data_IF_655472968295
#
_entry.id   IF_655472968295
#
_cell.length_a   1.000
_cell.length_b   1.000
_cell.length_c   1.000
_cell.angle_alpha   90.00
_cell.angle_beta   90.00
_cell.angle_gamma   90.00
#
_symmetry.space_group_name_H-M   'P 1'
#
loop_
_entity.id
_entity.type
_entity.pdbx_description
1 polymer ?
#
# COMPACT_ATOMS: atom_id res chain seq x y z
N UNK A 1 44.42 -5.30 -9.29
CA UNK A 1 43.45 -6.38 -10.13
C UNK A 1 43.43 -7.95 -9.31
N UNK A 2 43.27 -8.48 -8.27
CA UNK A 2 42.70 -9.75 -7.58
C UNK A 2 40.93 -9.79 -8.08
N UNK A 3 40.65 -10.45 -9.58
CA UNK A 3 39.48 -10.82 -9.94
C UNK A 3 38.33 -11.02 -8.40
N UNK A 4 37.33 -11.03 -8.57
CA UNK A 4 36.12 -11.44 -7.72
C UNK A 4 36.35 -13.16 -7.44
N UNK A 5 36.87 -13.53 -8.83
CA UNK A 5 36.67 -14.83 -8.61
C UNK A 5 37.48 -15.64 -8.20
N UNK A 6 39.14 -14.92 -7.52
CA UNK A 6 40.07 -15.25 -7.07
C UNK A 6 40.11 -14.87 -5.31
N UNK A 7 38.83 -13.78 -5.10
CA UNK A 7 38.32 -14.15 -3.46
C UNK A 7 37.04 -15.00 -3.26
N UNK A 8 36.06 -15.24 -4.28
CA UNK A 8 35.38 -15.82 -3.81
C UNK A 8 36.02 -17.14 -3.51
N UNK A 9 36.63 -17.92 -4.52
CA UNK A 9 37.34 -19.28 -4.84
C UNK A 9 38.17 -19.27 -3.58
N UNK A 10 38.74 -18.22 -2.81
CA UNK A 10 39.65 -18.38 -1.44
C UNK A 10 38.79 -18.80 -0.58
N UNK A 11 37.42 -17.86 -0.32
CA UNK A 11 35.96 -18.79 0.92
C UNK A 11 36.11 -19.69 0.25
N UNK A 12 35.40 -20.13 -0.75
CA UNK A 12 34.58 -21.65 -0.89
C UNK A 12 35.86 -22.84 -0.59
N UNK A 13 37.33 -22.48 -0.72
CA UNK A 13 38.08 -23.40 -0.63
C UNK A 13 38.27 -24.05 1.08
N UNK A 14 37.89 -23.15 1.79
CA UNK A 14 37.71 -23.23 3.29
C UNK A 14 36.37 -23.78 3.80
N UNK A 15 35.41 -24.01 2.71
CA UNK A 15 34.19 -24.64 3.40
C UNK A 15 34.58 -26.44 3.29
N UNK A 16 35.50 -26.72 2.22
CA UNK A 16 36.01 -28.25 1.93
C UNK A 16 36.84 -28.84 2.79
N UNK A 17 36.67 -29.65 4.13
CA UNK A 17 37.97 -29.96 4.65
C UNK A 17 38.93 -30.63 3.60
N UNK A 18 39.80 -29.94 4.38
CA UNK A 18 41.18 -30.77 3.67
C UNK A 18 41.38 -32.45 3.99
N UNK A 19 40.83 -33.14 4.66
CA UNK A 19 40.71 -34.62 4.73
C UNK A 19 39.76 -35.25 3.53
N UNK A 20 38.32 -34.91 3.16
CA UNK A 20 38.10 -35.11 2.08
C UNK A 20 38.33 -35.03 0.41
N UNK A 21 39.59 -33.72 0.32
CA UNK A 21 40.40 -34.02 -0.92
C UNK A 21 41.53 -34.96 -0.91
N UNK A 22 42.25 -35.14 0.19
CA UNK A 22 43.69 -36.00 0.53
C UNK A 22 42.72 -37.31 0.29
N UNK A 23 41.33 -37.54 1.11
CA UNK A 23 40.69 -39.19 0.71
C UNK A 23 40.34 -39.54 -0.78
N UNK A 24 40.31 -38.25 -1.66
CA UNK A 24 39.72 -38.35 -3.20
C UNK A 24 38.38 -38.50 -3.30
N UNK A 25 37.40 -38.13 -1.92
CA UNK A 25 36.00 -37.77 -1.76
C UNK A 25 35.96 -36.73 -2.30
N UNK A 26 36.29 -35.81 -2.82
CA UNK A 26 36.17 -34.54 -3.81
C UNK A 26 37.03 -33.49 -4.47
N UNK A 27 36.86 -32.91 -5.47
CA UNK A 27 37.99 -31.67 -6.13
C UNK A 27 37.82 -30.52 -5.46
N UNK A 28 36.94 -30.46 -4.49
CA UNK A 28 36.03 -29.05 -4.61
C UNK A 28 35.22 -28.33 -5.41
N UNK A 29 35.06 -27.27 -4.77
CA UNK A 29 34.22 -26.49 -6.11
C UNK A 29 34.60 -26.01 -7.31
N UNK A 30 33.88 -26.58 -8.40
CA UNK A 30 34.55 -26.44 -9.75
C UNK A 30 33.80 -25.26 -10.43
N UNK A 31 34.42 -24.38 -11.08
CA UNK A 31 34.15 -22.86 -11.67
C UNK A 31 33.47 -23.58 -12.47
N UNK A 32 32.30 -22.86 -13.39
CA UNK A 32 31.57 -23.05 -14.41
C UNK A 32 31.89 -22.25 -15.43
N UNK A 33 31.36 -20.95 -14.90
CA UNK A 33 31.18 -19.68 -15.64
C UNK A 33 31.26 -18.18 -14.76
N UNK A 34 31.77 -17.05 -15.20
CA UNK A 34 31.95 -15.82 -15.04
C UNK A 34 30.98 -14.90 -16.16
N UNK A 35 30.36 -14.17 -15.81
CA UNK A 35 29.98 -12.68 -16.05
C UNK A 35 30.00 -11.92 -15.53
N UNK A 36 29.93 -10.60 -16.48
CA UNK A 36 29.28 -8.68 -15.63
C UNK A 36 28.68 -8.53 -16.70
N UNK A 37 27.58 -7.51 -15.74
CA UNK A 37 26.63 -7.32 -16.36
C UNK A 37 26.09 -6.44 -15.16
N UNK A 38 25.45 -5.36 -15.38
CA UNK A 38 25.26 -4.09 -14.81
C UNK A 38 25.12 -3.72 -13.50
N UNK A 39 26.09 -3.22 -13.28
CA UNK A 39 27.07 -3.46 -11.68
C UNK A 39 27.01 -4.52 -10.72
N UNK A 40 27.14 -5.75 -11.55
CA UNK A 40 27.02 -6.85 -10.87
C UNK A 40 28.49 -7.71 -11.45
N UNK A 41 29.08 -8.28 -10.28
CA UNK A 41 30.11 -9.74 -11.00
C UNK A 41 29.15 -11.30 -10.68
N UNK A 42 28.88 -12.07 -11.52
CA UNK A 42 28.42 -13.04 -11.48
C UNK A 42 29.31 -14.30 -11.44
N UNK A 43 29.28 -15.21 -10.47
CA UNK A 43 29.98 -16.68 -10.94
C UNK A 43 28.92 -17.52 -10.25
N UNK A 44 29.57 -19.12 -11.04
CA UNK A 44 28.49 -19.84 -11.10
C UNK A 44 29.93 -21.06 -10.66
N UNK A 45 29.67 -21.77 -9.79
CA UNK A 45 30.23 -22.31 -8.77
C UNK A 45 29.54 -24.37 -9.12
N UNK A 46 30.35 -25.58 -8.83
CA UNK A 46 30.00 -26.89 -9.34
C UNK A 46 29.81 -27.13 -7.53
N UNK A 47 28.65 -27.42 -6.85
CA UNK A 47 28.90 -27.78 -5.56
C UNK A 47 29.37 -29.24 -5.46
N UNK A 48 30.50 -29.28 -4.58
CA UNK A 48 31.28 -30.85 -4.59
C UNK A 48 30.35 -31.49 -3.65
N UNK A 49 30.58 -33.00 -4.21
CA UNK A 49 29.77 -34.03 -3.59
C UNK A 49 29.92 -34.22 -2.04
N UNK A 50 29.27 -34.23 -0.78
CA UNK A 50 28.96 -34.68 0.16
C UNK A 50 28.85 -32.77 0.55
N UNK A 51 28.60 -31.89 -0.11
CA UNK A 51 28.16 -30.50 0.27
C UNK A 51 27.15 -30.02 -0.57
N UNK A 52 26.28 -29.14 0.59
CA UNK A 52 24.95 -28.46 -0.43
C UNK A 52 24.99 -26.46 -0.32
N UNK A 53 24.15 -26.00 -0.85
CA UNK A 53 23.58 -24.62 -1.04
C UNK A 53 23.91 -24.29 0.42
N UNK A 54 23.08 -24.98 1.56
CA UNK A 54 23.30 -24.30 3.05
C UNK A 54 24.68 -23.87 3.58
N UNK A 55 25.81 -25.06 2.94
CA UNK A 55 27.42 -24.41 3.61
C UNK A 55 27.92 -23.69 3.08
N UNK A 56 27.06 -23.17 1.77
CA UNK A 56 27.84 -21.70 0.85
C UNK A 56 27.10 -20.59 1.73
N UNK A 57 25.99 -20.65 1.88
CA UNK A 57 24.95 -19.74 2.45
C UNK A 57 25.43 -19.68 4.05
N UNK A 58 26.09 -20.37 4.41
CA UNK A 58 27.06 -19.64 6.33
C UNK A 58 28.18 -18.89 5.69
N UNK A 59 28.60 -18.89 4.27
CA UNK A 59 29.44 -18.16 4.35
C UNK A 59 29.47 -17.04 3.62
N UNK A 60 28.11 -16.53 3.62
CA UNK A 60 27.85 -15.41 2.65
C UNK A 60 28.56 -14.22 3.29
N UNK A 61 28.24 -13.82 4.68
CA UNK A 61 28.96 -12.32 5.72
C UNK A 61 30.72 -12.64 5.22
N UNK A 62 30.86 -14.08 5.26
CA UNK A 62 32.54 -14.11 4.43
C UNK A 62 33.17 -13.44 2.99
N UNK A 63 31.90 -14.03 2.14
CA UNK A 63 32.17 -13.75 0.83
C UNK A 63 31.94 -12.60 0.40
N UNK A 64 30.45 -11.69 1.39
CA UNK A 64 30.48 -10.20 1.34
C UNK A 64 32.02 -9.35 1.89
N UNK A 65 32.85 -9.97 3.09
CA UNK A 65 33.81 -9.07 3.20
C UNK A 65 34.91 -9.58 2.43
N UNK A 66 35.18 -10.38 1.63
CA UNK A 66 36.25 -10.99 1.12
C UNK A 66 36.02 -10.04 -0.42
N UNK A 67 34.98 -10.25 -0.84
CA UNK A 67 34.63 -9.05 -1.84
C UNK A 67 34.64 -7.81 -2.36
N UNK A 68 33.86 -6.99 -0.58
CA UNK A 68 33.68 -5.36 -0.72
C UNK A 68 32.90 -5.01 -0.94
N UNK A 69 31.85 -6.38 -0.82
CA UNK A 69 30.42 -5.34 -1.67
C UNK A 69 29.26 -6.41 -0.95
N UNK A 70 28.13 -6.29 -1.41
CA UNK A 70 27.08 -7.03 -1.26
C UNK A 70 27.07 -8.43 -2.18
N UNK A 71 26.99 -9.49 -1.06
CA UNK A 71 26.76 -10.70 -1.97
C UNK A 71 25.14 -11.37 -1.98
N UNK A 72 24.94 -11.78 -3.38
CA UNK A 72 23.87 -12.67 -3.53
C UNK A 72 23.81 -14.17 -3.82
N UNK A 73 23.53 -14.84 -3.31
CA UNK A 73 23.61 -16.32 -3.59
C UNK A 73 22.06 -17.07 -4.37
N UNK A 74 22.65 -17.83 -4.96
CA UNK A 74 21.40 -18.70 -6.06
C UNK A 74 21.85 -20.52 -5.73
N UNK A 75 20.81 -21.19 -5.49
CA UNK A 75 21.21 -22.66 -5.91
C UNK A 75 20.44 -22.31 -7.23
N UNK A 76 21.29 -23.30 -8.48
CA UNK A 76 20.44 -24.01 -9.40
C UNK A 76 20.88 -25.21 -9.55
N UNK A 77 20.44 -25.93 -8.63
CA UNK A 77 20.33 -27.64 -8.94
C UNK A 77 22.08 -28.25 -8.48
N UNK A 78 22.46 -27.87 -7.67
CA UNK A 78 23.86 -28.65 -7.32
C UNK A 78 25.02 -27.39 -8.20
N UNK A 79 24.85 -25.99 -8.54
CA UNK A 79 25.66 -25.10 -8.90
C UNK A 79 25.24 -23.94 -8.30
N UNK A 80 25.79 -23.83 -7.65
CA UNK A 80 25.52 -21.91 -6.88
C UNK A 80 26.18 -20.47 -7.68
N UNK A 81 25.28 -20.07 -7.76
CA UNK A 81 25.40 -18.47 -8.54
C UNK A 81 25.93 -17.79 -7.00
N UNK A 82 26.87 -17.51 -7.45
CA UNK A 82 27.69 -15.92 -6.38
C UNK A 82 27.44 -14.94 -7.40
N UNK A 83 26.67 -14.02 -6.87
CA UNK A 83 26.69 -12.52 -7.44
C UNK A 83 27.37 -10.99 -6.43
N UNK A 84 28.40 -10.72 -6.79
CA UNK A 84 29.14 -9.55 -6.14
C UNK A 84 28.40 -8.51 -6.84
N UNK A 85 27.99 -7.39 -6.00
CA UNK A 85 27.45 -6.19 -6.61
C UNK A 85 28.59 -5.01 -6.16
N UNK A 86 28.71 -4.65 -7.47
CA UNK A 86 30.15 -3.99 -7.42
C UNK A 86 29.85 -2.23 -7.42
N UNK A 87 28.80 -1.83 -7.54
CA UNK A 87 28.55 -0.50 -7.76
C UNK A 87 27.57 -0.04 -6.07
N UNK A 88 27.73 0.79 -5.87
CA UNK A 88 27.17 1.94 -4.90
C UNK A 88 25.29 1.57 -5.53
N UNK A 89 24.63 1.17 -4.59
CA UNK A 89 23.44 1.42 -4.44
C UNK A 89 22.89 2.47 -4.22
N UNK A 90 22.81 3.48 -5.47
CA UNK A 90 22.43 4.89 -5.62
C UNK A 90 21.75 5.43 -3.60
N UNK A 91 22.22 5.91 -3.04
CA UNK A 91 21.32 6.77 -1.80
C UNK A 91 20.24 7.20 -2.26
N UNK A 92 19.81 7.85 -3.44
CA UNK A 92 19.04 8.84 -4.05
C UNK A 92 18.78 8.55 -5.50
N UNK A 93 17.42 8.84 -5.75
CA UNK A 93 17.35 8.34 -7.31
C UNK A 93 16.32 9.97 -7.03
N UNK A 94 16.27 10.76 -7.81
CA UNK A 94 15.54 12.02 -8.48
C UNK A 94 14.64 11.16 -9.40
N UNK A 95 13.07 11.39 -9.13
CA UNK A 95 12.35 11.08 -10.18
C UNK A 95 12.32 11.43 -11.63
N UNK A 96 12.65 11.35 -12.70
CA UNK A 96 12.66 12.31 -13.92
C UNK A 96 11.28 11.23 -14.90
N UNK A 97 10.53 11.99 -15.73
CA UNK A 97 9.10 11.48 -16.44
C UNK A 97 9.52 10.19 -17.12
N UNK A 98 10.77 10.61 -18.18
CA UNK A 98 11.14 9.18 -18.71
C UNK A 98 11.60 7.60 -17.76
N UNK A 99 11.10 8.02 -16.29
CA UNK A 99 11.51 6.61 -15.43
C UNK A 99 9.97 6.26 -15.39
N UNK A 100 8.93 6.60 -15.97
CA UNK A 100 7.23 6.34 -15.82
C UNK A 100 6.60 6.06 -17.16
N UNK A 101 6.60 4.79 -17.14
CA UNK A 101 6.23 4.21 -18.49
C UNK A 101 4.90 3.97 -19.03
N UNK A 102 4.49 4.08 -19.56
CA UNK A 102 2.80 3.61 -19.70
C UNK A 102 2.64 2.08 -19.48
N UNK A 103 1.23 1.94 -18.81
CA UNK A 103 1.07 0.84 -18.62
C UNK A 103 2.02 -0.09 -17.00
N UNK A 104 3.05 0.61 -17.14
CA UNK A 104 4.08 -0.05 -15.79
C UNK A 104 3.81 0.92 -13.99
N UNK A 105 3.83 0.28 -13.37
CA UNK A 105 3.97 0.85 -11.90
C UNK A 105 5.05 0.35 -11.64
N UNK A 106 6.02 1.60 -11.19
CA UNK A 106 7.07 1.41 -11.22
C UNK A 106 7.48 1.42 -9.13
N UNK A 107 7.62 1.27 -8.31
CA UNK A 107 8.15 1.13 -6.81
C UNK A 107 9.14 1.67 -6.97
N UNK A 108 10.17 1.42 -7.67
CA UNK A 108 12.27 1.69 -7.67
C UNK A 108 12.94 1.05 -8.09
N UNK A 109 14.21 0.96 -8.23
CA UNK A 109 15.16 0.09 -8.89
C UNK A 109 16.03 -0.59 -7.78
N UNK A 110 16.21 -1.66 -7.73
CA UNK A 110 17.27 -2.41 -7.17
C UNK A 110 18.87 -2.20 -7.75
N UNK A 111 19.60 -2.76 -6.81
CA UNK A 111 21.17 -2.50 -6.65
C UNK A 111 21.69 -2.53 -8.27
N UNK A 112 20.94 -3.37 -8.53
CA UNK A 112 21.46 -3.53 -10.29
C UNK A 112 20.93 -2.88 -11.26
N UNK A 113 20.28 -2.00 -11.06
CA UNK A 113 19.58 -0.86 -11.65
C UNK A 113 18.03 -1.26 -12.26
N UNK A 114 17.80 -2.46 -12.20
CA UNK A 114 16.75 -2.62 -12.48
C UNK A 114 15.14 -2.44 -12.13
N UNK A 115 14.50 -2.15 -13.08
CA UNK A 115 12.65 -1.56 -12.62
C UNK A 115 12.39 -2.70 -11.87
N UNK A 116 11.96 -1.90 -10.74
CA UNK A 116 11.27 -3.21 -9.63
C UNK A 116 9.50 -2.58 -9.69
N UNK A 117 9.02 -3.46 -10.54
CA UNK A 117 7.40 -3.40 -10.55
C UNK A 117 6.36 -3.62 -10.06
N UNK A 118 5.41 -3.23 -9.81
CA UNK A 118 4.12 -3.94 -8.94
C UNK A 118 2.66 -4.06 -10.07
N UNK A 119 2.60 -5.03 -9.58
CA UNK A 119 1.27 -5.08 -10.81
C UNK A 119 -0.23 -5.48 -10.40
N UNK A 120 -0.14 -5.52 -8.84
CA UNK A 120 -1.60 -5.34 -7.83
C UNK A 120 -2.48 -7.10 -7.79
N UNK A 121 -1.33 -8.00 -8.89
CA UNK A 121 -1.77 -9.28 -8.23
C UNK A 121 -1.65 -9.80 -7.19
N UNK A 122 -1.47 -9.12 -6.52
CA UNK A 122 -1.34 -9.13 -4.51
C UNK A 122 -2.18 -7.90 -4.80
N UNK A 123 -3.73 -7.86 -4.62
CA UNK A 123 -4.83 -6.85 -4.36
C UNK A 123 -4.25 -5.49 -3.62
N UNK A 124 -3.80 -6.55 -2.23
CA UNK A 124 -3.20 -5.79 -1.12
C UNK A 124 -1.90 -5.73 -0.83
N UNK A 125 -1.61 -4.07 -0.32
CA UNK A 125 -0.44 -3.62 -0.17
C UNK A 125 -0.36 -3.29 1.34
N UNK A 126 0.90 -3.48 2.08
CA UNK A 126 1.01 -2.54 3.33
C UNK A 126 2.20 -2.20 3.38
N UNK A 127 2.55 -0.69 3.75
CA UNK A 127 3.44 0.01 3.61
C UNK A 127 4.00 0.65 5.25
N UNK A 128 5.11 0.09 5.65
CA UNK A 128 5.80 0.50 6.53
C UNK A 128 6.48 1.65 6.92
N UNK A 129 7.07 2.59 7.51
CA UNK A 129 8.19 3.37 7.58
C UNK A 129 8.69 4.41 8.47
N UNK A 130 9.52 4.45 8.77
CA UNK A 130 9.83 5.65 10.10
C UNK A 130 9.81 6.87 9.72
N UNK A 131 9.12 8.45 10.28
CA UNK A 131 8.87 9.30 9.54
C UNK A 131 10.18 9.77 8.59
N UNK A 132 9.51 10.54 7.94
CA UNK A 132 11.11 11.33 6.72
C UNK A 132 11.93 10.06 5.22
N UNK A 133 11.31 8.68 6.10
CA UNK A 133 12.32 7.89 5.28
C UNK A 133 11.65 7.42 3.65
N UNK A 134 10.12 8.19 3.48
CA UNK A 134 9.89 7.87 1.82
C UNK A 134 8.52 7.14 1.30
N UNK A 135 8.04 7.15 2.82
CA UNK A 135 6.53 6.17 2.55
C UNK A 135 5.78 7.37 1.89
N UNK A 136 5.57 8.61 2.21
CA UNK A 136 4.59 9.31 1.67
C UNK A 136 5.31 10.31 0.12
N UNK A 137 6.49 9.34 -0.12
CA UNK A 137 6.92 9.41 -1.71
C UNK A 137 6.55 8.48 -2.53
N UNK A 138 6.64 7.43 -2.16
CA UNK A 138 6.22 6.64 -2.56
C UNK A 138 4.79 6.65 -2.75
N UNK A 139 3.76 6.44 -1.95
CA UNK A 139 1.95 6.69 -2.23
C UNK A 139 1.95 7.96 -2.91
N UNK A 140 2.74 9.04 -3.26
CA UNK A 140 2.53 9.33 -4.27
C UNK A 140 3.06 9.52 -5.60
N UNK A 141 4.04 8.75 -5.88
CA UNK A 141 4.43 8.05 -6.91
C UNK A 141 3.45 6.69 -7.67
N UNK A 142 3.04 6.08 -6.46
CA UNK A 142 2.20 5.06 -7.02
C UNK A 142 0.66 5.68 -7.55
N UNK A 143 -0.12 6.53 -6.81
CA UNK A 143 -0.87 7.44 -7.41
C UNK A 143 -0.64 8.55 -8.84
N UNK A 144 0.27 8.77 -8.96
CA UNK A 144 0.39 9.52 -10.11
C UNK A 144 0.33 8.32 -11.63
N UNK A 145 0.78 7.25 -10.86
CA UNK A 145 1.90 5.79 -11.88
C UNK A 145 -0.40 5.59 -12.22
N UNK A 146 -0.68 5.51 -11.34
CA UNK A 146 -2.33 4.93 -11.57
C UNK A 146 -3.28 5.62 -12.14
N UNK A 147 -2.91 7.02 -11.82
CA UNK A 147 -3.35 8.35 -12.76
C UNK A 147 -3.22 8.42 -14.15
N UNK A 148 -1.78 7.98 -14.18
CA UNK A 148 -1.64 8.27 -15.81
C UNK A 148 -1.58 6.95 -16.25
N UNK A 149 -2.11 5.85 -15.93
CA UNK A 149 -1.63 4.65 -16.54
C UNK A 149 -3.69 3.69 -17.05
N UNK A 150 -4.46 4.75 -16.20
CA UNK A 150 -6.07 4.76 -16.17
C UNK A 150 -6.39 5.56 -16.56
N UNK A 151 -8.37 5.50 -17.53
CA UNK A 151 -8.58 6.92 -17.06
C UNK A 151 -9.78 6.71 -15.76
N UNK A 152 -10.15 7.96 -15.31
CA UNK A 152 -11.18 8.40 -14.34
C UNK A 152 -12.06 7.32 -14.41
N UNK A 153 -12.57 6.77 -15.45
CA UNK A 153 -14.00 5.54 -15.55
C UNK A 153 -13.30 4.01 -15.54
N UNK A 154 -11.95 4.18 -15.22
CA UNK A 154 -11.29 2.85 -14.83
C UNK A 154 -11.16 2.24 -13.82
N UNK A 155 -10.22 3.79 -12.75
CA UNK A 155 -10.10 3.84 -11.30
C UNK A 155 -11.03 4.56 -10.67
N UNK A 156 -11.08 4.74 -9.34
CA UNK A 156 -11.28 5.41 -8.11
C UNK A 156 -10.21 5.28 -7.34
N UNK A 157 -9.57 6.45 -6.64
CA UNK A 157 -9.38 6.61 -5.55
C UNK A 157 -9.45 7.12 -4.54
N UNK A 158 -9.65 6.65 -3.29
CA UNK A 158 -10.23 7.22 -1.98
C UNK A 158 -9.10 7.05 -1.03
N UNK A 159 -8.76 8.19 -0.42
CA UNK A 159 -7.81 8.07 0.78
C UNK A 159 -8.34 8.95 2.25
N UNK A 160 -7.43 8.53 2.96
CA UNK A 160 -7.82 8.72 4.32
C UNK A 160 -6.33 9.13 4.74
N UNK A 161 -6.38 10.14 5.30
CA UNK A 161 -5.58 11.21 5.55
C UNK A 161 -5.81 12.43 6.77
N UNK A 162 -5.95 11.75 7.89
CA UNK A 162 -6.33 12.17 9.26
C UNK A 162 -5.13 13.54 9.74
N UNK A 163 -3.67 13.16 9.18
CA UNK A 163 -2.49 14.35 9.56
C UNK A 163 -2.77 15.61 8.65
N UNK A 164 -3.87 16.05 9.15
CA UNK A 164 -4.18 17.33 8.47
C UNK A 164 -4.16 17.57 6.63
N UNK A 165 -4.60 16.94 6.38
CA UNK A 165 -4.56 16.64 4.90
C UNK A 165 -3.78 17.27 3.86
N UNK A 166 -2.35 18.01 4.13
CA UNK A 166 -1.28 18.17 3.64
C UNK A 166 -0.34 17.16 2.84
N UNK A 167 -0.52 16.39 3.13
CA UNK A 167 0.19 15.25 2.26
C UNK A 167 -0.01 14.70 0.86
N UNK A 168 -1.55 15.10 0.28
CA UNK A 168 -2.20 14.28 -0.40
C UNK A 168 -3.12 15.65 -1.27
N UNK A 169 -2.96 16.94 -0.59
CA UNK A 169 -3.35 18.26 -1.58
C UNK A 169 -3.21 18.06 -2.93
N UNK A 170 -2.19 18.00 -3.53
CA UNK A 170 -1.79 18.01 -5.01
C UNK A 170 -2.54 17.47 -5.76
N UNK A 171 -2.80 16.40 -5.19
CA UNK A 171 -3.91 15.02 -5.72
C UNK A 171 -5.50 15.29 -5.93
N UNK A 172 -6.28 16.17 -4.80
CA UNK A 172 -7.22 16.77 -4.68
C UNK A 172 -8.10 17.00 -6.22
N UNK A 173 -7.58 17.73 -6.67
CA UNK A 173 -8.48 17.91 -8.17
C UNK A 173 -8.23 17.36 -9.18
N UNK A 174 -7.18 15.96 -8.81
CA UNK A 174 -7.01 15.18 -9.82
C UNK A 174 -8.29 13.83 -10.40
N UNK A 175 -8.96 14.11 -11.48
CA UNK A 175 -10.50 13.50 -11.66
C UNK A 175 -10.33 11.93 -11.21
N UNK A 176 -9.48 11.08 -10.82
CA UNK A 176 -9.67 9.61 -9.99
C UNK A 176 -9.83 9.91 -8.45
N UNK A 177 -9.50 10.84 -8.04
CA UNK A 177 -9.87 11.23 -6.69
C UNK A 177 -11.04 11.60 -6.14
N UNK A 178 -11.92 10.80 -5.69
CA UNK A 178 -13.48 11.20 -5.68
C UNK A 178 -13.67 11.30 -4.13
N UNK A 179 -12.85 10.92 -3.12
CA UNK A 179 -13.25 11.42 -1.39
C UNK A 179 -11.66 11.07 -0.67
N UNK A 180 -11.32 12.34 -0.16
CA UNK A 180 -10.34 12.26 0.84
C UNK A 180 -11.19 12.56 2.30
N UNK A 181 -10.69 11.52 3.05
CA UNK A 181 -11.54 11.46 4.74
C UNK A 181 -10.25 12.51 5.45
N UNK A 182 -10.47 13.60 6.00
CA UNK A 182 -9.56 14.39 7.08
C UNK A 182 -9.90 14.24 8.87
N UNK A 183 -11.05 13.57 9.10
CA UNK A 183 -11.07 12.95 10.51
C UNK A 183 -12.12 11.51 10.42
N UNK A 184 -11.83 11.14 11.34
CA UNK A 184 -12.62 9.88 12.02
C UNK A 184 -13.73 10.00 11.36
N UNK A 185 -14.63 10.71 11.28
CA UNK A 185 -16.43 10.54 10.76
C UNK A 185 -16.27 10.21 9.07
N UNK A 186 -15.77 10.99 8.98
CA UNK A 186 -15.68 10.85 7.41
C UNK A 186 -14.61 9.73 6.69
N UNK A 187 -13.53 9.51 7.32
CA UNK A 187 -13.08 7.91 7.09
C UNK A 187 -14.05 6.81 7.72
N UNK A 188 -14.74 7.01 8.71
CA UNK A 188 -15.94 5.75 8.86
C UNK A 188 -17.14 5.74 7.67
N UNK A 189 -17.18 6.61 7.00
CA UNK A 189 -18.37 6.69 6.15
C UNK A 189 -17.95 6.30 4.34
N UNK A 190 -16.75 6.62 4.22
CA UNK A 190 -15.72 6.11 3.46
C UNK A 190 -15.60 4.84 2.89
N UNK A 191 -14.74 4.30 4.37
CA UNK A 191 -14.33 2.56 4.35
C UNK A 191 -15.87 2.11 4.83
N UNK A 192 -16.68 2.36 5.57
CA UNK A 192 -18.13 1.45 5.23
C UNK A 192 -19.28 1.81 3.89
N UNK A 193 -18.59 2.32 3.21
CA UNK A 193 -19.40 2.61 1.76
C UNK A 193 -18.94 1.72 1.08
N UNK A 194 -17.44 1.82 1.48
CA UNK A 194 -16.92 0.67 0.25
C UNK A 194 -16.92 -0.27 0.36
N UNK A 195 -16.84 -1.21 1.87
CA UNK A 195 -17.43 -2.05 2.39
C UNK A 195 -18.64 -3.02 1.96
N UNK A 196 -19.38 -2.15 2.03
CA UNK A 196 -21.36 -2.61 1.31
C UNK A 196 -20.75 -2.67 -0.29
N UNK A 197 -20.12 -1.85 -0.87
CA UNK A 197 -19.91 -1.67 -2.16
C UNK A 197 -19.29 -3.02 -2.51
N UNK A 198 -17.93 -3.69 -1.71
CA UNK A 198 -17.43 -5.00 -1.70
C UNK A 198 -18.60 -6.01 -1.50
N UNK A 199 -19.50 -6.07 -0.68
CA UNK A 199 -20.79 -7.04 -0.01
C UNK A 199 -21.26 -7.16 -1.11
N UNK A 200 -22.22 -5.87 -1.55
CA UNK A 200 -22.80 -5.91 -2.99
C UNK A 200 -22.03 -6.46 -4.44
N UNK A 201 -21.47 -5.98 -4.45
CA UNK A 201 -20.27 -7.04 -5.30
C UNK A 201 -20.08 -8.25 -5.51
N UNK A 202 -19.82 -8.74 -4.46
CA UNK A 202 -19.27 -9.99 -4.62
C UNK A 202 -20.85 -10.63 -4.47
N UNK A 203 -21.60 -10.13 -3.85
CA UNK A 203 -22.98 -11.14 -4.46
C UNK A 203 -23.18 -11.64 -5.54
N UNK A 204 -23.19 -10.28 -6.46
CA UNK A 204 -23.17 -10.25 -7.97
C UNK A 204 -22.13 -11.13 -8.51
N UNK A 205 -21.19 -11.15 -7.87
CA UNK A 205 -20.19 -12.34 -8.36
C UNK A 205 -20.41 -13.82 -7.77
N UNK A 206 -21.12 -14.24 -7.21
CA UNK A 206 -21.76 -15.26 -6.89
C UNK A 206 -22.89 -16.08 -7.58
N UNK A 207 -23.55 -15.33 -7.42
CA UNK A 207 -24.57 -15.17 -8.60
C UNK A 207 -24.20 -15.67 -10.07
N UNK A 208 -23.36 -15.23 -10.75
CA UNK A 208 -23.17 -15.22 -12.11
C UNK A 208 -21.96 -15.84 -12.17
N UNK A 209 -21.31 -16.12 -11.42
CA UNK A 209 -20.04 -17.39 -11.94
C UNK A 209 -18.59 -16.54 -12.01
N UNK A 210 -18.70 -14.88 -12.47
CA UNK A 210 -17.72 -14.58 -13.05
C UNK A 210 -17.64 -12.75 -13.07
N UNK A 211 -16.68 -11.81 -12.88
CA UNK A 211 -16.54 -10.49 -13.18
C UNK A 211 -16.47 -10.24 -14.60
N UNK A 212 -15.94 -10.71 -15.47
CA UNK A 212 -16.14 -10.64 -16.55
C UNK A 212 -17.38 -10.65 -17.34
N UNK A 213 -18.63 -11.27 -16.94
CA UNK A 213 -19.75 -11.08 -17.43
C UNK A 213 -20.68 -9.92 -17.52
N UNK A 214 -20.44 -8.96 -16.10
CA UNK A 214 -20.96 -7.56 -16.28
C UNK A 214 -20.68 -6.32 -16.58
N UNK A 215 -19.13 -6.54 -17.28
CA UNK A 215 -18.49 -4.90 -17.32
C UNK A 215 -17.65 -5.07 -16.45
N UNK A 216 -16.28 -4.27 -16.72
CA UNK A 216 -15.71 -3.97 -15.53
C UNK A 216 -16.04 -3.13 -14.88
N UNK A 217 -15.77 -3.45 -13.27
CA UNK A 217 -16.33 -2.72 -12.76
C UNK A 217 -14.96 -1.82 -12.08
N UNK A 218 -15.49 -0.27 -12.42
CA UNK A 218 -14.35 0.83 -11.96
C UNK A 218 -13.82 0.19 -10.54
N UNK A 219 -12.74 -0.08 -10.62
CA UNK A 219 -11.81 -0.63 -9.54
C UNK A 219 -11.09 0.25 -8.39
N UNK A 220 -11.74 0.31 -7.63
CA UNK A 220 -11.33 1.20 -6.05
C UNK A 220 -9.88 1.06 -5.56
N UNK A 221 -9.62 2.09 -5.47
CA UNK A 221 -7.87 2.07 -4.30
C UNK A 221 -8.36 3.05 -3.24
N UNK A 222 -8.37 1.93 -1.83
CA UNK A 222 -8.47 2.94 -0.64
C UNK A 222 -6.82 3.00 -0.06
N UNK A 223 -6.63 3.92 0.14
CA UNK A 223 -5.49 4.23 0.49
C UNK A 223 -5.62 4.98 2.41
N UNK A 224 -5.16 4.22 2.68
CA UNK A 224 -4.76 5.12 4.47
C UNK A 224 -3.77 5.06 4.63
N UNK A 225 -3.22 6.64 5.04
CA UNK A 225 -1.83 7.52 4.57
C UNK A 225 -1.10 6.94 6.35
N UNK A 226 -2.07 6.50 7.59
CA UNK A 226 -1.76 6.21 8.49
C UNK A 226 -2.98 5.64 9.43
N UNK A 227 -2.26 4.04 9.32
CA UNK A 227 -3.25 3.14 10.28
C UNK A 227 -3.34 3.44 11.66
N UNK A 228 -2.02 4.28 12.00
CA UNK A 228 -2.54 4.22 13.92
C UNK A 228 -3.38 5.39 14.28
N UNK A 229 -3.68 6.35 13.17
CA UNK A 229 -4.70 7.28 13.52
C UNK A 229 -6.20 6.64 13.52
N UNK A 230 -6.58 6.00 12.74
CA UNK A 230 -7.60 5.25 12.50
C UNK A 230 -7.88 3.65 14.10
N UNK A 231 -6.57 3.17 14.24
CA UNK A 231 -6.55 2.42 15.12
C UNK A 231 -7.00 2.28 16.80
N UNK A 232 -8.12 1.27 17.47
CA UNK A 232 -8.67 1.62 18.05
C UNK A 232 -7.69 1.70 19.71
N UNK A 233 -6.79 1.17 19.25
CA UNK A 233 -5.43 1.16 20.63
C UNK A 233 -5.02 2.90 20.97
N UNK A 234 -5.15 3.11 19.49
CA UNK A 234 -4.77 4.75 20.24
C UNK A 234 -5.46 6.05 20.21
N UNK A 235 -7.17 5.55 20.40
CA UNK A 235 -8.02 6.73 20.38
C UNK A 235 -8.80 6.65 22.08
N UNK A 236 -8.34 7.03 22.70
CA UNK A 236 -8.49 7.66 24.20
C UNK A 236 -10.13 8.12 24.50
N UNK A 237 -10.71 8.86 23.80
CA UNK A 237 -12.00 9.46 23.88
C UNK A 237 -13.22 7.82 23.39
N UNK A 238 -14.19 7.43 24.24
CA UNK A 238 -14.75 5.99 23.97
C UNK A 238 -15.23 6.28 22.93
N UNK A 239 -16.09 7.30 21.95
CA UNK A 239 -17.02 7.00 21.07
C UNK A 239 -15.98 7.47 19.91
N UNK A 240 -15.31 8.13 19.98
CA UNK A 240 -14.04 7.88 18.60
C UNK A 240 -13.60 6.53 18.36
N UNK A 241 -13.18 6.01 19.61
CA UNK A 241 -12.92 4.68 19.73
C UNK A 241 -13.61 3.45 19.00
N UNK A 242 -15.32 3.93 19.29
CA UNK A 242 -15.60 2.94 18.45
C UNK A 242 -15.86 2.69 16.81
N UNK A 243 -15.75 4.16 17.19
CA UNK A 243 -15.90 4.31 15.39
C UNK A 243 -14.33 4.00 14.76
N UNK A 244 -13.38 4.21 15.05
CA UNK A 244 -11.81 3.60 15.24
C UNK A 244 -12.23 1.87 14.72
N UNK A 245 -12.95 1.28 16.19
CA UNK A 245 -13.06 -0.27 15.99
C UNK A 245 -13.77 -0.93 14.76
N UNK A 246 -14.91 0.09 14.15
CA UNK A 246 -15.54 -0.03 12.87
C UNK A 246 -14.85 0.24 12.04
N UNK A 247 -13.91 1.08 11.61
CA UNK A 247 -13.01 1.42 10.64
C UNK A 247 -11.87 0.27 10.79
N UNK A 248 -11.69 0.09 11.60
CA UNK A 248 -10.68 -0.97 11.45
C UNK A 248 -10.65 -2.75 11.01
N UNK A 249 -12.17 -2.78 11.29
CA UNK A 249 -13.01 -4.20 11.44
C UNK A 249 -13.79 -4.09 9.96
N UNK A 250 -13.89 -3.03 9.22
CA UNK A 250 -14.15 -2.99 8.10
C UNK A 250 -12.76 -3.18 7.14
N UNK A 251 -11.59 -1.99 7.34
CA UNK A 251 -10.63 -2.48 6.46
C UNK A 251 -9.94 -4.38 6.17
N UNK A 252 -10.03 -4.57 7.65
CA UNK A 252 -10.08 -5.99 7.93
C UNK A 252 -10.65 -6.95 7.17
N UNK A 253 -12.23 -6.76 7.06
CA UNK A 253 -12.98 -7.40 5.91
C UNK A 253 -12.93 -6.65 4.35
N UNK A 254 -12.20 -5.52 4.17
CA UNK A 254 -12.19 -5.59 2.83
C UNK A 254 -10.96 -6.06 2.01
N UNK A 255 -10.09 -5.94 3.11
CA UNK A 255 -8.30 -6.60 2.85
C UNK A 255 -8.74 -8.37 2.83
N UNK A 256 -10.07 -8.54 3.23
CA UNK A 256 -10.06 -10.32 3.11
C UNK A 256 -11.07 -10.75 1.77
N UNK A 257 -11.82 -9.87 1.39
CA UNK A 257 -12.82 -10.01 0.79
C UNK A 257 -13.08 -9.34 -0.71
N UNK A 258 -11.64 -7.93 -0.55
CA UNK A 258 -11.87 -7.33 -1.76
C UNK A 258 -11.19 -7.31 -2.96
N UNK A 259 -10.61 -7.92 -3.59
CA UNK A 259 -10.26 -9.03 -4.72
C UNK A 259 -10.95 -9.69 -5.89
N UNK A 260 -12.05 -9.64 -5.46
CA UNK A 260 -12.97 -10.48 -6.57
C UNK A 260 -13.89 -9.39 -6.65
N UNK A 261 -14.44 -8.24 -6.05
CA UNK A 261 -14.99 -6.86 -6.38
C UNK A 261 -14.41 -6.12 -6.88
N UNK A 262 -12.82 -6.02 -7.10
CA UNK A 262 -11.95 -5.03 -7.45
C UNK A 262 -12.05 -3.76 -6.81
N UNK A 263 -11.34 -4.16 -5.52
CA UNK A 263 -10.70 -3.20 -4.46
C UNK A 263 -9.62 -3.94 -4.11
N UNK A 264 -8.80 -2.43 -3.76
CA UNK A 264 -7.63 -2.22 -3.30
C UNK A 264 -7.23 -1.96 -2.61
N UNK A 265 -6.07 -2.41 -1.84
CA UNK A 265 -6.21 -1.76 0.02
C UNK A 265 -4.80 -1.31 -0.16
N UNK A 266 -3.93 0.24 0.19
CA UNK A 266 -2.67 0.45 0.21
C UNK A 266 -2.89 0.83 1.94
N UNK A 267 -2.48 0.09 2.66
CA UNK A 267 -2.82 0.27 4.13
C UNK A 267 -0.97 0.49 4.69
N UNK A 268 -0.80 2.12 4.91
CA UNK A 268 0.10 2.77 5.40
C UNK A 268 0.31 3.02 6.95
N UNK A 269 1.79 2.68 7.36
CA UNK A 269 1.84 3.08 8.86
C UNK A 269 2.92 3.64 9.12
N UNK A 270 3.34 4.62 9.93
CA UNK A 270 4.42 5.00 10.52
C UNK A 270 5.04 4.51 11.66
N UNK A 271 3.82 3.67 11.72
CA UNK A 271 4.52 3.38 13.74
C UNK A 271 3.55 0.91 13.57
N UNK A 272 4.71 0.48 13.02
CA UNK A 272 4.18 -0.79 12.42
C UNK A 272 4.03 -1.52 13.89
N UNK A 273 3.39 -1.16 14.68
CA UNK A 273 3.11 -2.05 15.58
C UNK A 273 1.93 -3.31 15.55
N UNK A 274 2.33 -4.43 16.51
CA UNK A 274 1.15 -5.57 16.28
C UNK A 274 -0.08 -5.07 16.38
N UNK A 275 -0.49 -4.00 17.42
CA UNK A 275 -1.67 -3.81 17.93
C UNK A 275 -2.63 -2.93 17.06
N UNK A 276 -1.19 -2.11 16.18
CA UNK A 276 -1.86 -1.10 15.44
C UNK A 276 -2.14 -1.72 14.21
N UNK A 277 -1.55 -3.19 13.73
CA UNK A 277 -1.76 -3.46 12.39
C UNK A 277 -2.94 -4.39 12.19
N UNK A 278 -4.15 -4.14 11.86
CA UNK A 278 -5.16 -5.52 11.91
C UNK A 278 -4.56 -6.68 11.52
N UNK A 279 -5.02 -7.76 12.16
CA UNK A 279 -4.22 -8.75 11.61
C UNK A 279 -4.92 -9.64 10.07
N UNK A 280 -6.09 -9.31 10.01
CA UNK A 280 -6.68 -9.26 8.77
C UNK A 280 -6.22 -8.91 7.58
N UNK A 281 -6.05 -7.59 7.95
CA UNK A 281 -4.87 -7.01 6.61
C UNK A 281 -3.48 -7.37 6.59
N UNK A 282 -2.94 -7.88 7.82
CA UNK A 282 -1.50 -8.09 7.47
C UNK A 282 -1.45 -9.85 6.83
N UNK A 283 -2.21 -10.24 7.01
CA UNK A 283 -2.80 -11.57 6.61
C UNK A 283 -3.10 -11.46 4.79
N UNK A 284 -3.91 -10.50 4.66
CA UNK A 284 -4.45 -10.57 3.24
C UNK A 284 -3.57 -9.53 2.53
N UNK A 285 -2.44 -8.65 2.94
CA UNK A 285 -1.24 -7.86 2.12
C UNK A 285 -0.35 -8.56 1.13
N UNK A 286 -0.75 -9.11 0.74
CA UNK A 286 0.38 -10.23 -0.41
C UNK A 286 2.06 -8.93 -0.44
N UNK A 287 1.71 -8.26 -0.54
CA UNK A 287 2.48 -7.07 -1.27
C UNK A 287 2.92 -6.53 0.12
N UNK A 288 3.93 -6.42 0.53
CA UNK A 288 4.63 -5.71 1.82
C UNK A 288 5.88 -4.84 1.23
N UNK A 289 5.45 -3.49 1.62
CA UNK A 289 6.32 -2.60 1.51
C UNK A 289 7.22 -2.05 3.00
N UNK A 290 8.79 -2.13 3.05
CA UNK A 290 8.95 -1.47 4.41
C UNK A 290 10.50 -0.98 4.32
N UNK A 291 10.18 0.32 4.20
CA UNK A 291 11.56 1.01 4.98
C UNK A 291 11.95 1.15 6.12
N UNK A 292 13.00 1.81 6.32
CA UNK A 292 13.73 1.78 7.82
C UNK A 292 12.58 2.30 8.77
N UNK A 293 13.11 1.11 10.04
CA UNK A 293 12.32 1.15 11.10
C UNK A 293 12.83 1.49 12.07
N UNK A 294 12.39 1.33 13.71
CA UNK A 294 13.43 1.75 14.81
C UNK A 294 14.16 0.33 15.24
N UNK A 295 13.61 -0.60 14.50
CA UNK A 295 13.86 -2.26 15.11
C UNK A 295 13.06 -3.42 14.55
N UNK A 296 14.17 -4.63 14.74
CA UNK A 296 13.66 -5.29 13.93
C UNK A 296 11.95 -6.02 14.38
N UNK A 297 11.31 -5.57 15.63
CA UNK A 297 10.34 -5.65 15.92
C UNK A 297 9.27 -5.10 14.85
N UNK A 298 9.76 -4.24 14.60
CA UNK A 298 8.77 -3.34 13.58
C UNK A 298 8.86 -3.89 12.29
N UNK A 299 9.76 -4.46 11.68
CA UNK A 299 10.53 -4.89 10.65
C UNK A 299 9.37 -5.92 10.54
N UNK A 300 9.36 -7.25 11.64
CA UNK A 300 9.01 -8.91 11.77
C UNK A 300 7.10 -8.05 11.55
N UNK A 301 6.45 -6.86 12.08
CA UNK A 301 4.97 -6.69 11.68
C UNK A 301 4.50 -6.48 9.87
N UNK A 302 5.72 -5.83 9.56
CA UNK A 302 5.32 -5.35 8.16
C UNK A 302 5.79 -6.70 7.40
N UNK A 303 7.02 -7.21 7.48
CA UNK A 303 7.61 -7.96 6.67
C UNK A 303 7.70 -9.31 6.70
N UNK A 304 7.40 -10.11 7.94
CA UNK A 304 7.24 -11.01 8.86
C UNK A 304 8.64 -11.52 9.06
N UNK A 305 9.80 -10.62 9.03
CA UNK A 305 11.27 -11.01 9.17
C UNK A 305 11.92 -9.97 9.36
N UNK A 306 13.07 -9.42 9.81
CA UNK A 306 14.07 -8.64 10.01
C UNK A 306 15.06 -8.32 9.39
N UNK A 307 15.72 -6.99 8.83
CA UNK A 307 16.07 -6.22 8.04
C UNK A 307 15.64 -4.74 7.53
N UNK A 308 14.70 -4.42 7.50
CA UNK A 308 14.28 -3.00 7.55
C UNK A 308 14.62 -1.86 8.68
N UNK A 309 15.33 -2.47 9.33
CA UNK A 309 15.98 -1.54 10.97
C UNK A 309 17.74 -1.34 10.31
N UNK A 310 17.79 -2.57 9.26
CA UNK A 310 19.43 -2.04 8.67
C UNK A 310 19.36 -1.10 7.43
N UNK A 311 18.19 -0.58 6.84
CA UNK A 311 18.26 0.20 5.88
C UNK A 311 19.07 1.43 6.17
N UNK A 312 19.83 1.96 5.10
CA UNK A 312 20.71 2.56 5.84
C UNK A 312 20.64 4.61 5.05
N UNK A 313 19.76 4.39 4.26
CA UNK A 313 19.49 5.99 3.68
C UNK A 313 17.60 6.09 3.26
N UNK A 314 17.02 7.28 3.36
CA UNK A 314 16.27 7.54 3.02
C UNK A 314 15.67 7.12 1.70
N UNK A 315 14.16 6.53 1.07
CA UNK A 315 14.16 5.53 0.20
C UNK A 315 14.64 4.75 -0.01
N UNK A 316 15.35 3.80 0.75
CA UNK A 316 15.41 2.66 0.21
C UNK A 316 14.59 1.96 1.09
N UNK A 317 14.16 0.64 0.23
CA UNK A 317 12.72 -0.18 0.86
C UNK A 317 13.70 -1.64 1.01
N UNK A 318 12.82 -2.46 1.63
CA UNK A 318 12.76 -3.76 1.03
C UNK A 318 11.42 -3.91 0.47
N UNK A 319 10.96 -4.39 -0.32
CA UNK A 319 9.80 -4.93 -1.19
C UNK A 319 9.97 -6.43 -1.20
N UNK A 320 9.06 -6.58 -0.61
CA UNK A 320 7.87 -8.62 -0.36
C UNK A 320 6.89 -8.81 -1.23
N UNK A 321 7.29 -9.70 -1.92
CA UNK A 321 5.91 -10.61 -2.33
C UNK A 321 6.17 -11.93 -2.18
N UNK A 322 6.25 -12.89 -3.84
CA UNK A 322 7.42 -13.98 -3.65
C UNK A 322 8.48 -13.32 -3.58
N UNK A 323 9.27 -12.62 -3.78
CA UNK A 323 10.69 -12.25 -3.49
C UNK A 323 10.47 -11.28 -2.84
N UNK A 324 11.83 -11.34 -2.05
CA UNK A 324 12.37 -10.15 -1.13
C UNK A 324 13.37 -9.53 -1.83
N UNK A 325 13.46 -7.82 -1.96
CA UNK A 325 14.26 -7.18 -2.64
C UNK A 325 14.42 -6.13 -2.16
N UNK A 326 15.84 -5.59 -1.90
CA UNK A 326 16.00 -3.62 -1.49
C UNK A 326 15.91 -3.11 -2.60
N UNK A 327 15.65 -1.94 -2.47
CA UNK A 327 14.77 -1.11 -3.42
C UNK A 327 15.06 -0.22 -3.05
N UNK A 328 15.50 0.96 -4.13
CA UNK A 328 16.14 2.43 -3.56
C UNK A 328 15.03 3.47 -4.71
N UNK A 329 13.46 3.92 -3.97
CA UNK A 329 12.47 4.11 -4.76
C UNK A 329 12.69 5.94 -5.09
N UNK A 330 12.31 6.29 -6.63
CA UNK A 330 12.86 7.63 -6.84
C UNK A 330 11.77 8.50 -5.75
N UNK A 331 12.62 9.80 -5.89
CA UNK A 331 11.78 11.30 -4.78
C UNK A 331 11.33 11.90 -6.06
N UNK A 332 10.55 13.02 -5.74
CA UNK A 332 10.76 14.22 -6.47
C UNK A 332 11.11 15.18 -5.59
N UNK A 333 12.08 15.81 -6.42
CA UNK A 333 12.87 17.03 -5.35
C UNK A 333 12.25 18.63 -5.47
N UNK A 334 12.41 18.68 -4.25
CA UNK A 334 11.81 20.27 -4.25
C UNK A 334 11.84 21.36 -5.51
N UNK A 335 10.78 21.67 -5.96
CA UNK A 335 11.87 22.73 -6.79
C UNK A 335 12.25 24.66 -5.98
N UNK A 336 13.07 25.00 -6.99
CA UNK A 336 14.23 25.81 -6.51
C UNK A 336 13.22 26.88 -5.82
N UNK A 337 13.76 27.05 -3.98
CA UNK A 337 13.11 28.49 -3.54
C UNK A 337 11.87 27.50 -2.53
N UNK A 338 11.39 26.54 -2.80
CA UNK A 338 10.95 25.47 -1.67
C UNK A 338 11.23 24.58 -0.82
N UNK A 339 10.74 24.59 0.00
CA UNK A 339 11.02 23.74 1.31
C UNK A 339 11.09 21.90 1.35
N UNK A 340 9.59 22.30 0.74
CA UNK A 340 9.13 20.89 0.17
C UNK A 340 8.40 20.58 -1.25
N UNK A 341 8.14 19.38 -1.57
CA UNK A 341 7.96 19.36 -2.96
C UNK A 341 6.35 19.08 -3.57
N UNK A 342 5.53 19.56 -2.57
CA UNK A 342 4.44 20.00 -3.42
C UNK A 342 4.26 20.75 -4.47
N UNK A 343 5.00 21.68 -5.00
CA UNK A 343 4.57 22.79 -6.21
C UNK A 343 5.08 22.21 -7.06
N UNK A 344 6.23 20.65 -6.83
CA UNK A 344 6.85 19.86 -8.10
C UNK A 344 5.74 18.88 -8.20
N UNK A 345 4.96 18.11 -7.33
CA UNK A 345 4.15 17.22 -7.39
C UNK A 345 2.52 18.01 -8.39
N UNK A 346 2.48 19.20 -7.67
CA UNK A 346 1.18 20.24 -8.40
C UNK A 346 1.81 20.56 -10.38
N UNK A 347 2.81 20.80 -10.24
CA UNK A 347 3.43 21.20 -11.40
C UNK A 347 3.10 19.43 -12.37
N UNK A 348 3.64 18.08 -11.62
CA UNK A 348 3.32 16.97 -12.68
C UNK A 348 2.69 16.52 -12.67
N UNK A 349 0.95 17.04 -11.58
CA UNK A 349 -0.36 16.34 -11.59
C UNK A 349 -1.22 17.48 -12.84
N UNK A 350 -1.03 18.74 -13.34
CA UNK A 350 -1.43 19.64 -13.96
C UNK A 350 -1.93 19.07 -14.88
N UNK A 351 -0.83 18.45 -16.15
CA UNK A 351 -1.87 17.41 -17.02
C UNK A 351 -3.10 16.33 -17.02
N UNK A 352 -3.00 15.67 -16.13
CA UNK A 352 -3.98 15.27 -15.97
C UNK A 352 -5.36 15.77 -15.37
N UNK A 353 -5.29 16.78 -14.51
CA UNK A 353 -6.58 17.96 -13.68
C UNK A 353 -6.78 18.60 -15.16
N UNK A 354 -6.16 18.63 -16.60
CA UNK A 354 -6.81 19.41 -17.66
C UNK A 354 -7.23 18.67 -18.81
N UNK A 355 -6.26 17.48 -18.68
CA UNK A 355 -7.44 16.31 -19.66
C UNK A 355 -8.61 15.95 -19.87
N UNK A 356 -9.42 16.48 -18.47
CA UNK A 356 -11.25 16.55 -18.65
C UNK A 356 -11.77 17.63 -19.51
N UNK A 357 -10.95 18.55 -19.30
CA UNK A 357 -11.28 19.91 -19.83
C UNK A 357 -11.44 19.97 -21.53
N UNK A 358 -10.89 19.27 -22.69
CA UNK A 358 -10.56 18.99 -23.69
C UNK A 358 -10.95 17.92 -24.47
N UNK A 359 -11.28 16.43 -23.19
CA UNK A 359 -12.23 15.37 -24.22
C UNK A 359 -13.76 15.66 -23.87
N UNK A 360 -14.47 16.35 -23.65
CA UNK A 360 -15.68 16.34 -22.78
C UNK A 360 -16.81 17.17 -23.75
N UNK A 361 -16.68 17.01 -24.81
CA UNK A 361 -18.34 17.83 -25.89
C UNK A 361 -19.06 16.68 -25.73
N UNK A 362 -19.61 16.02 -24.63
CA UNK A 362 -20.76 15.63 -24.64
C UNK A 362 -21.73 15.63 -23.27
N UNK A 363 -22.47 16.01 -22.78
CA UNK A 363 -23.14 15.85 -21.49
C UNK A 363 -22.68 16.51 -20.03
N UNK A 364 -23.49 17.74 -20.40
CA UNK A 364 -23.99 18.68 -19.12
C UNK A 364 -24.20 17.97 -17.83
N UNK A 365 -23.31 17.97 -16.63
CA UNK A 365 -24.31 17.52 -15.74
C UNK A 365 -22.95 18.45 -14.68
N UNK A 366 -23.93 19.41 -13.76
CA UNK A 366 -23.71 20.67 -12.74
C UNK A 366 -22.82 20.30 -12.21
N UNK A 367 -21.88 21.46 -12.17
CA UNK A 367 -20.81 21.20 -10.92
C UNK A 367 -21.08 21.48 -9.49
N UNK A 368 -21.63 20.13 -8.69
CA UNK A 368 -21.65 20.57 -7.25
C UNK A 368 -20.09 20.78 -6.88
N UNK A 369 -19.71 22.01 -6.78
CA UNK A 369 -18.45 23.22 -6.10
C UNK A 369 -17.59 22.10 -5.09
N UNK A 370 -16.90 21.21 -4.71
CA UNK A 370 -16.39 20.80 -3.11
C UNK A 370 -16.06 22.66 -2.64
N UNK A 371 -17.25 23.22 -1.63
CA UNK A 371 -16.92 24.36 -1.23
C UNK A 371 -15.19 23.55 -0.24
N UNK A 372 -14.07 24.44 -0.25
CA UNK A 372 -12.95 24.28 0.79
C UNK A 372 -13.44 25.27 1.86
N UNK A 373 -14.10 25.07 2.78
CA UNK A 373 -14.08 25.79 4.27
C UNK A 373 -12.29 26.20 5.16
N UNK A 374 -11.97 26.60 4.13
CA UNK A 374 -10.83 27.91 4.46
C UNK A 374 -11.42 28.59 5.69
N UNK A 375 -11.25 28.27 7.36
CA UNK A 375 -11.58 28.98 8.28
C UNK A 375 -10.12 28.14 9.41
N UNK A 376 -9.21 28.77 8.75
CA UNK A 376 -7.75 28.48 9.17
C UNK A 376 -7.00 30.02 9.12
N UNK A 377 -7.39 30.84 10.22
CA UNK A 377 -5.97 32.39 9.47
C UNK A 377 -6.63 33.27 9.81
N UNK A 378 -7.63 34.12 10.68
CA UNK A 378 -7.03 35.20 11.40
C UNK A 378 -8.34 35.79 12.51
N UNK A 379 -7.16 35.51 13.84
CA UNK A 379 -7.36 36.01 14.87
C UNK A 379 -6.40 35.92 15.65
N UNK A 380 -5.30 36.55 15.99
CA UNK A 380 -4.39 36.59 16.95
C UNK A 380 -4.48 37.85 17.54
N UNK A 381 -5.23 38.23 18.81
CA UNK A 381 -4.71 39.48 19.64
C UNK A 381 -5.90 39.77 20.67
N UNK A 382 -4.76 39.13 21.86
CA UNK A 382 -4.72 39.88 23.07
C UNK A 382 -6.78 40.40 24.30
N UNK A 383 -6.19 40.11 24.90
CA UNK A 383 -7.12 40.39 26.07
C UNK A 383 -7.09 39.36 27.20
N UNK A 384 -6.79 38.95 28.22
CA UNK A 384 -7.09 38.57 29.75
C UNK A 384 -8.51 38.44 29.66
N UNK A 385 -8.66 37.24 30.57
CA UNK A 385 -9.43 36.58 31.88
C UNK A 385 -10.14 35.38 32.14
N UNK A 386 -9.73 35.02 33.08
CA UNK A 386 -10.47 34.01 34.08
C UNK A 386 -11.03 34.86 34.94
N UNK A 387 -12.40 34.82 35.42
CA UNK A 387 -12.42 33.59 36.40
C UNK A 387 -14.16 32.97 36.52
N UNK A 388 -13.98 31.95 36.78
CA UNK A 388 -15.42 31.68 38.07
C UNK A 388 -16.93 31.96 37.77
N UNK A 389 -17.70 30.88 38.39
CA UNK A 389 -19.24 30.94 38.46
C UNK A 389 -20.44 31.46 37.79
N UNK A 390 -21.12 29.75 37.45
CA UNK A 390 -22.49 29.94 37.69
C UNK A 390 -22.44 28.52 38.19
N UNK A 391 -22.63 28.19 39.72
CA UNK A 391 -23.33 27.06 40.23
C UNK A 391 -24.82 26.16 40.12
N UNK A 392 -24.21 24.93 39.79
CA UNK A 392 -24.96 24.08 40.63
C UNK A 392 -24.92 22.67 41.29
N UNK A 393 -24.99 22.68 42.54
CA UNK A 393 -24.99 21.99 43.59
C UNK A 393 -25.65 20.91 43.56
N UNK A 394 -25.15 19.73 43.88
CA UNK A 394 -25.98 18.47 44.80
C UNK A 394 -24.90 17.56 44.81
N UNK A 395 -24.50 18.01 46.37
CA UNK A 395 -23.98 16.79 47.36
C UNK A 395 -24.88 15.32 47.29
N UNK A 396 -24.92 14.46 48.49
CA UNK A 396 -23.75 13.68 48.50
C UNK A 396 -23.98 12.48 48.74
N UNK A 397 -23.37 11.31 48.66
CA UNK A 397 -23.88 10.33 49.35
C UNK A 397 -22.62 8.75 49.33
N UNK A 398 -21.50 9.00 50.38
CA UNK A 398 -20.47 7.62 50.46
C UNK A 398 -21.39 6.34 50.63
N UNK A 399 -20.45 5.24 50.23
CA UNK A 399 -20.84 3.84 51.08
C UNK A 399 -20.84 3.11 50.01
N UNK A 400 -20.22 1.68 49.85
CA UNK A 400 -19.21 1.28 50.75
C UNK A 400 -19.45 -0.60 50.03
N UNK A 401 -18.53 -0.99 49.82
CA UNK A 401 -17.73 -2.32 49.71
C UNK A 401 -18.45 -3.13 49.50
N UNK A 402 -17.77 -4.21 48.68
CA UNK A 402 -18.00 -5.80 48.74
C UNK A 402 -19.11 -6.98 47.52
N UNK A 403 -18.05 -7.57 46.76
CA UNK A 403 -18.48 -9.14 46.66
C UNK A 403 -19.56 -9.78 46.80
N UNK A 404 -20.43 -10.76 45.65
CA UNK A 404 -19.74 -12.34 45.63
C UNK A 404 -20.21 -12.47 44.17
N UNK A 405 -19.75 -13.80 43.95
CA UNK A 405 -19.74 -14.42 42.44
C UNK A 405 -21.72 -15.26 42.14
N UNK A 406 -21.49 -15.36 40.76
CA UNK A 406 -21.48 -16.94 40.32
C UNK A 406 -22.99 -17.14 39.94
N UNK A 407 -22.68 -17.61 38.73
CA UNK A 407 -23.98 -18.38 38.09
C UNK A 407 -25.28 -18.23 37.78
N UNK A 408 -25.47 -18.72 36.06
CA UNK A 408 -26.42 -19.46 35.90
C UNK A 408 -27.18 -19.11 34.63
N UNK A 409 -27.51 -19.84 33.99
CA UNK A 409 -28.43 -19.77 32.59
C UNK A 409 -29.25 -18.85 31.87
N UNK A 410 -28.79 -18.95 30.52
CA UNK A 410 -29.52 -19.05 29.24
C UNK A 410 -31.03 -19.28 29.68
N UNK A 411 -31.71 -17.73 29.56
CA UNK A 411 -33.67 -18.39 28.72
C UNK A 411 -33.41 -17.38 27.48
N UNK A 412 -34.62 -17.62 26.79
CA UNK A 412 -34.43 -17.10 25.73
C UNK A 412 -35.94 -16.43 26.04
N UNK A 413 -35.85 -15.77 25.07
CA UNK A 413 -37.09 -14.56 25.36
C UNK A 413 -37.56 -14.07 23.77
N UNK A 414 -38.53 -14.57 22.96
CA UNK A 414 -39.09 -13.83 21.73
C UNK A 414 -40.05 -13.06 22.34
N UNK A 415 -40.31 -11.75 21.69
CA UNK A 415 -41.36 -11.07 22.62
C UNK A 415 -41.58 -9.62 21.35
N UNK A 416 -41.85 -10.00 20.18
CA UNK A 416 -43.08 -8.22 19.42
C UNK A 416 -43.12 -6.98 20.54
N UNK A 417 -42.90 -5.65 20.16
CA UNK A 417 -43.16 -4.84 18.92
C UNK A 417 -42.84 -3.48 19.72
N UNK A 418 -42.52 -2.42 19.19
CA UNK A 418 -42.93 -1.55 17.57
C UNK A 418 -42.56 -0.31 16.91
N UNK A 419 -42.36 -0.10 16.36
CA UNK A 419 -42.51 0.80 14.76
C UNK A 419 -41.86 2.15 15.23
N UNK A 420 -41.64 2.40 14.01
CA UNK A 420 -41.30 3.86 13.78
C UNK A 420 -40.08 4.10 13.45
N UNK A 421 -39.72 3.60 12.13
CA UNK A 421 -38.52 4.33 11.01
C UNK A 421 -38.73 3.21 9.39
N UNK A 422 -40.11 3.14 8.87
CA UNK A 422 -40.10 3.13 7.43
C UNK A 422 -40.41 3.89 6.80
N UNK A 423 -39.92 5.06 6.28
CA UNK A 423 -40.28 5.84 4.92
C UNK A 423 -38.56 6.21 4.52
N UNK A 424 -38.69 5.65 3.27
CA UNK A 424 -37.36 6.06 2.61
C UNK A 424 -36.89 4.71 1.82
N UNK A 425 -36.88 3.57 1.90
CA UNK A 425 -36.55 2.38 1.40
C UNK A 425 -36.58 2.10 -0.22
N UNK A 426 -36.20 2.37 -1.64
CA UNK A 426 -36.42 2.10 -2.62
C UNK A 426 -36.65 0.96 -2.69
N UNK A 427 -37.68 0.05 -2.86
CA UNK A 427 -37.62 -1.62 -3.26
C UNK A 427 -36.64 -2.29 -4.33
N UNK A 428 -36.13 -3.22 -4.35
CA UNK A 428 -35.61 -3.90 -5.05
C UNK A 428 -35.96 -4.04 -6.52
N UNK A 429 -37.31 -4.27 -6.66
CA UNK A 429 -37.92 -4.02 -7.68
C UNK A 429 -37.79 -2.93 -8.63
N UNK A 430 -38.46 -1.48 -7.58
CA UNK A 430 -38.10 0.11 -8.01
C UNK A 430 -36.62 0.13 -8.99
N UNK A 431 -35.82 -0.16 -8.42
CA UNK A 431 -34.56 0.06 -8.89
C UNK A 431 -33.91 -0.94 -9.53
N UNK A 432 -33.92 -1.77 -9.78
CA UNK A 432 -34.31 -2.93 -11.32
C UNK A 432 -34.50 -2.00 -12.25
N UNK A 433 -36.50 -1.93 -12.23
CA UNK A 433 -36.66 -0.78 -13.38
C UNK A 433 -36.00 0.18 -13.75
N UNK A 434 -35.64 0.92 -12.89
CA UNK A 434 -35.37 2.57 -13.23
C UNK A 434 -33.40 1.89 -13.80
N UNK A 435 -32.69 1.37 -13.46
CA UNK A 435 -31.58 0.82 -13.93
C UNK A 435 -31.62 0.30 -15.33
N UNK A 436 -32.70 -0.18 -15.82
CA UNK A 436 -32.95 -1.00 -16.81
C UNK A 436 -33.94 0.06 -17.91
N UNK A 437 -34.50 1.44 -17.32
CA UNK A 437 -34.75 2.57 -18.22
C UNK A 437 -33.45 3.45 -18.56
N UNK A 438 -32.45 3.93 -16.93
CA UNK A 438 -31.45 3.96 -17.59
C UNK A 438 -30.40 3.81 -18.91
N UNK A 439 -30.51 2.31 -18.66
CA UNK A 439 -29.58 1.44 -20.09
C UNK A 439 -29.92 1.66 -21.12
N UNK A 440 -31.46 1.28 -21.13
CA UNK A 440 -32.43 1.48 -22.33
C UNK A 440 -32.20 2.71 -22.99
N UNK A 441 -32.27 4.19 -22.17
CA UNK A 441 -31.95 5.35 -23.05
C UNK A 441 -30.78 5.57 -23.36
N UNK A 442 -29.65 5.15 -22.81
CA UNK A 442 -28.26 5.27 -23.18
C UNK A 442 -28.14 3.78 -24.84
N UNK A 443 -28.72 3.01 -24.94
CA UNK A 443 -28.98 2.23 -25.89
C UNK A 443 -29.62 2.95 -27.34
N UNK A 444 -30.95 3.91 -26.76
CA UNK A 444 -31.07 4.24 -27.94
C UNK A 444 -30.97 5.69 -28.65
N UNK A 445 -29.41 6.34 -27.77
CA UNK A 445 -28.86 6.95 -28.15
C UNK A 445 -27.95 6.74 -29.60
N UNK A 446 -27.80 5.64 -29.87
CA UNK A 446 -26.37 5.02 -30.76
C UNK A 446 -27.22 4.13 -31.87
N UNK A 447 -27.94 4.10 -32.30
CA UNK A 447 -29.08 3.44 -33.32
C UNK A 447 -29.81 4.87 -34.31
N UNK A 448 -29.46 5.89 -34.14
CA UNK A 448 -30.13 6.95 -35.49
C UNK A 448 -28.92 7.58 -36.28
N UNK A 449 -27.51 7.97 -35.97
CA UNK A 449 -26.59 8.11 -36.91
C UNK A 449 -25.42 7.32 -38.32
N UNK A 450 -25.50 5.80 -38.19
CA UNK A 450 -25.04 5.30 -38.88
C UNK A 450 -25.95 4.56 -40.20
N UNK A 451 -26.75 5.21 -40.91
CA UNK A 451 -27.50 4.93 -41.99
C UNK A 451 -27.40 6.03 -42.60
N UNK A 452 -26.46 6.16 -43.47
CA UNK A 452 -25.76 6.82 -44.44
C UNK A 452 -24.33 6.47 -45.05
N UNK A 453 -24.23 5.72 -45.49
CA UNK A 453 -23.18 5.25 -46.97
C UNK A 453 -23.42 4.21 -47.73
N UNK A 454 -24.01 4.80 -48.70
CA UNK A 454 -24.16 3.83 -49.66
C UNK A 454 -24.26 4.85 -51.13
N UNK A 455 -23.42 4.69 -52.00
CA UNK A 455 -22.92 5.28 -53.34
C UNK A 455 -21.77 6.10 -52.80
N UNK A 456 -21.31 5.42 -54.43
CA UNK A 456 -20.01 6.26 -55.15
C UNK A 456 -18.66 5.97 -54.42
#
# INVERSE_FOLDING_TARGET
>A
MNTYRERIKSVLSRIVKPSDIKEGLTKGFVFQAEREHNNAYESAWRIPAGYSFTHVQAQRKALSAACGGTVELEDRGGVVIIRVLDKDFPDRIELKPDMIRPGELLLGFDQRANRILHDFKHPHMIIGAETGWGKTELIRLINYQLCRNHSPDEIEICMVDLKGGVSFLPFASVPHVTKIAHDLETAFELVEQTYQMVQRRLMYVRMNGSRKEFGVYKRRFIIVDEAAQVAPVTITDKEERKIAQHIDSRLGSIASIGREPGVNLIYCTQYPHSSIVNPSVRINCGARICFHVPSDVFSHVVLDCAGAEELPVPGRAIYKTTKYQTIQVPYLPPEKGHSDNDSAWEKLLQPLKTEVINGGKSGRREKERIVIDARIGSSFNNGSNSPADVFGRGQSGQAGISNVQGIGARKDFGGQATSGYEEGMETYAQWAERERRNTAAGAAQYTEDDALVDDI
#
